data_IF_612393116130
#
_entry.id   IF_612393116130
#
_cell.length_a   1.000
_cell.length_b   1.000
_cell.length_c   1.000
_cell.angle_alpha   90.00
_cell.angle_beta   90.00
_cell.angle_gamma   90.00
#
_symmetry.space_group_name_H-M   'P 1'
#
loop_
_entity.id
_entity.type
_entity.pdbx_description
1 polymer ?
#
# COMPACT_ATOMS: atom_id res chain seq x y z
N UNK A 1 10.75 16.78 3.24
CA UNK A 1 11.32 17.05 4.54
C UNK A 1 11.94 15.50 4.84
N UNK A 2 12.76 15.76 5.84
CA UNK A 2 14.00 15.21 6.11
C UNK A 2 13.55 14.05 7.56
N UNK A 3 13.91 12.92 7.78
CA UNK A 3 13.55 12.47 8.98
C UNK A 3 15.00 11.69 9.52
N UNK A 4 15.60 11.70 10.29
CA UNK A 4 16.25 11.20 11.24
C UNK A 4 16.25 10.34 12.29
N UNK A 5 16.44 8.75 11.99
CA UNK A 5 16.31 8.09 13.48
C UNK A 5 17.32 6.60 13.77
N UNK A 6 17.16 6.52 14.83
CA UNK A 6 18.21 5.45 14.85
C UNK A 6 17.59 3.90 14.64
N UNK A 7 17.63 2.82 13.98
CA UNK A 7 17.04 1.97 13.68
C UNK A 7 17.70 0.66 13.46
N UNK A 8 17.45 -0.69 14.34
CA UNK A 8 18.54 -2.00 13.71
C UNK A 8 18.30 -1.86 12.01
N UNK A 9 19.58 -2.43 12.00
CA UNK A 9 19.72 -2.65 10.52
C UNK A 9 19.00 -3.98 9.77
N UNK A 10 18.54 -5.10 10.70
CA UNK A 10 17.57 -5.81 9.43
C UNK A 10 16.36 -4.94 9.92
N UNK A 11 15.50 -4.09 10.47
CA UNK A 11 14.35 -3.31 10.25
C UNK A 11 14.67 -2.45 9.01
N UNK A 12 15.47 -1.37 8.99
CA UNK A 12 16.13 -1.15 7.75
C UNK A 12 15.89 -1.72 6.27
N UNK A 13 16.74 -2.69 6.32
CA UNK A 13 16.76 -4.03 4.96
C UNK A 13 15.44 -5.00 4.92
N UNK A 14 14.50 -4.95 6.00
CA UNK A 14 13.16 -5.13 5.64
C UNK A 14 12.21 -3.99 5.16
N UNK A 15 12.34 -3.02 5.36
CA UNK A 15 11.77 -1.52 4.75
C UNK A 15 12.62 -1.75 3.10
N UNK A 16 13.37 -1.63 3.02
CA UNK A 16 13.89 -1.43 2.01
C UNK A 16 13.53 -2.97 0.99
N UNK A 17 12.98 -3.80 1.68
CA UNK A 17 12.47 -5.13 0.49
C UNK A 17 10.87 -4.83 0.10
N UNK A 18 10.43 -4.47 1.18
CA UNK A 18 9.24 -3.57 0.98
C UNK A 18 8.82 -3.37 0.07
N UNK A 19 9.72 -1.65 0.10
CA UNK A 19 9.46 -1.00 -0.82
C UNK A 19 9.93 -1.15 -1.91
N UNK A 20 11.37 -2.03 -2.36
CA UNK A 20 11.08 -2.50 -3.48
C UNK A 20 10.78 -3.46 -4.45
N UNK A 21 9.37 -4.41 -3.60
CA UNK A 21 9.05 -5.70 -4.46
C UNK A 21 7.70 -4.42 -4.30
N UNK A 22 7.09 -3.64 -3.74
CA UNK A 22 5.78 -3.00 -4.02
C UNK A 22 6.49 -1.88 -5.30
N UNK A 23 7.12 -1.06 -5.57
CA UNK A 23 7.23 -0.34 -6.22
C UNK A 23 7.66 -1.42 -7.60
N UNK A 24 7.81 -2.65 -7.50
CA UNK A 24 8.38 -3.69 -8.84
C UNK A 24 7.14 -4.21 -9.19
N UNK A 25 5.90 -3.82 -8.65
CA UNK A 25 4.53 -4.05 -8.59
C UNK A 25 3.61 -2.82 -9.14
N UNK A 26 4.31 -1.97 -9.22
CA UNK A 26 3.78 -0.63 -9.50
C UNK A 26 2.84 0.06 -8.50
N UNK A 27 3.37 -0.72 -7.32
CA UNK A 27 2.29 0.22 -6.42
C UNK A 27 2.92 1.12 -5.64
N UNK A 28 2.40 2.59 -5.17
CA UNK A 28 2.58 3.54 -4.23
C UNK A 28 1.79 2.79 -2.76
N UNK A 29 2.79 3.70 -1.77
CA UNK A 29 2.61 3.22 -0.38
C UNK A 29 1.19 3.48 -0.01
N UNK A 30 0.40 4.26 -0.48
CA UNK A 30 -1.25 4.49 -0.35
C UNK A 30 -1.50 2.96 -0.72
N UNK A 31 -1.70 2.69 -2.25
CA UNK A 31 -2.13 1.73 -2.58
C UNK A 31 -1.90 0.23 -1.71
N UNK A 32 -0.52 0.21 -1.86
CA UNK A 32 -0.52 -0.38 -0.61
C UNK A 32 -1.24 -1.08 0.82
N UNK A 33 -1.17 0.60 1.06
CA UNK A 33 -2.07 0.72 2.63
C UNK A 33 -3.72 0.12 1.89
N UNK A 34 -4.23 0.58 1.44
CA UNK A 34 -5.86 0.61 0.76
C UNK A 34 -5.25 -0.92 0.66
N UNK A 35 -4.50 -1.96 0.15
CA UNK A 35 -4.25 -3.52 -0.57
C UNK A 35 -4.40 -4.27 0.77
N UNK A 36 -3.60 -3.64 1.87
CA UNK A 36 -3.49 -4.25 3.05
C UNK A 36 -4.94 -4.18 4.34
N UNK A 37 -5.59 -3.40 3.64
CA UNK A 37 -6.25 -2.51 4.65
C UNK A 37 -6.09 -1.78 6.03
N UNK A 38 -5.22 -1.29 6.03
CA UNK A 38 -4.25 -0.41 7.27
C UNK A 38 -5.04 1.30 7.32
N UNK A 39 -4.52 1.78 8.11
CA UNK A 39 -5.05 3.06 8.46
C UNK A 39 -4.10 4.11 7.41
N UNK A 40 -4.88 5.01 6.79
CA UNK A 40 -4.52 5.91 6.31
C UNK A 40 -2.86 6.32 6.51
N UNK A 41 -1.90 6.39 5.46
CA UNK A 41 -0.37 6.96 5.43
C UNK A 41 0.01 5.55 6.52
N UNK A 42 -0.27 4.61 6.78
CA UNK A 42 0.49 3.19 7.33
C UNK A 42 1.70 3.12 6.90
N UNK A 43 1.79 2.70 5.46
CA UNK A 43 3.08 2.10 5.14
C UNK A 43 3.83 3.71 4.83
N UNK A 44 3.39 4.16 4.09
CA UNK A 44 4.15 5.69 4.39
C UNK A 44 4.93 6.26 5.35
N UNK A 45 4.52 6.33 6.33
CA UNK A 45 4.68 6.44 7.74
C UNK A 45 6.07 5.69 7.74
N UNK A 46 5.42 4.47 8.08
CA UNK A 46 6.66 3.59 8.26
C UNK A 46 8.12 3.68 7.36
N UNK A 47 7.87 3.98 6.03
CA UNK A 47 8.84 3.88 5.04
C UNK A 47 9.52 5.60 5.43
N UNK A 48 8.60 6.54 5.65
CA UNK A 48 9.59 7.77 6.16
C UNK A 48 10.07 7.91 7.69
N UNK A 49 10.26 6.57 8.15
CA UNK A 49 10.10 6.27 9.31
C UNK A 49 10.02 6.67 10.99
N UNK A 50 8.40 7.34 10.55
CA UNK A 50 7.71 8.15 11.59
C UNK A 50 6.85 7.08 12.62
N UNK A 51 6.76 5.82 11.71
CA UNK A 51 5.96 4.93 12.70
C UNK A 51 6.31 3.66 13.08
N UNK A 52 6.74 3.14 14.05
CA UNK A 52 7.10 2.11 14.79
C UNK A 52 7.08 0.86 13.18
N UNK A 53 8.19 -0.22 13.38
CA UNK A 53 8.60 -1.01 11.79
C UNK A 53 7.06 -1.99 11.61
N UNK A 54 6.72 -2.33 10.52
CA UNK A 54 6.22 -3.74 10.14
C UNK A 54 6.07 -4.61 11.18
N UNK A 55 4.89 -4.72 11.61
CA UNK A 55 5.20 -5.96 12.49
C UNK A 55 4.73 -7.81 11.57
N UNK A 56 4.63 -8.59 12.28
CA UNK A 56 4.27 -9.68 11.71
C UNK A 56 3.32 -10.01 10.64
N UNK A 57 1.75 -9.20 11.33
CA UNK A 57 0.32 -9.37 10.74
C UNK A 57 0.83 -8.50 9.61
N UNK A 58 1.44 -7.34 10.03
CA UNK A 58 1.47 -6.09 8.19
C UNK A 58 2.19 -6.69 7.63
N UNK A 59 3.48 -7.68 7.75
CA UNK A 59 4.33 -8.51 6.41
C UNK A 59 3.66 -9.77 5.82
N UNK A 60 2.60 -10.53 6.82
CA UNK A 60 1.95 -11.76 6.09
C UNK A 60 0.93 -11.01 5.09
N UNK A 61 -0.10 -9.66 5.15
CA UNK A 61 -0.71 -8.77 4.88
C UNK A 61 -0.47 -8.39 3.60
N UNK A 62 1.06 -7.65 3.43
CA UNK A 62 1.74 -7.65 2.28
C UNK A 62 2.19 -8.44 1.28
N UNK A 63 2.73 -9.67 2.35
CA UNK A 63 2.83 -10.51 1.39
C UNK A 63 1.76 -11.28 0.41
N UNK A 64 0.77 -11.15 1.32
CA UNK A 64 -0.45 -11.39 0.26
C UNK A 64 -0.89 -10.43 -1.08
N UNK A 65 -0.87 -9.14 -0.66
CA UNK A 65 -0.85 -8.43 -1.73
C UNK A 65 -0.04 -8.12 -2.72
N UNK A 66 1.62 -8.37 -2.17
CA UNK A 66 2.06 -8.63 -3.33
C UNK A 66 2.34 -9.70 -4.04
N UNK A 67 1.38 -10.99 -3.83
CA UNK A 67 1.31 -12.12 -4.58
C UNK A 67 2.33 -13.05 -4.41
N UNK A 68 3.59 -12.68 -2.91
CA UNK A 68 4.59 -13.48 -2.74
C UNK A 68 3.99 -14.81 -2.58
N UNK A 69 4.80 -15.55 -2.75
CA UNK A 69 4.64 -17.06 -2.81
C UNK A 69 5.46 -17.66 -1.35
N UNK A 70 6.07 -17.19 -1.04
CA UNK A 70 7.13 -16.77 0.33
C UNK A 70 6.87 -15.33 1.25
N UNK A 71 5.87 -15.30 2.39
CA UNK A 71 6.07 -14.25 3.25
C UNK A 71 7.33 -13.91 3.74
N UNK A 72 8.64 -15.39 3.72
CA UNK A 72 9.52 -14.82 4.32
C UNK A 72 10.85 -14.02 3.37
N UNK A 73 10.42 -13.97 2.04
CA UNK A 73 11.12 -13.05 1.12
C UNK A 73 11.04 -11.61 1.26
N UNK A 74 10.12 -11.01 2.53
CA UNK A 74 10.32 -9.78 2.82
C UNK A 74 10.91 -9.38 4.15
N UNK A 75 11.68 -10.80 5.22
CA UNK A 75 12.41 -10.51 5.57
C UNK A 75 13.77 -10.04 5.86
N UNK A 76 14.65 -9.19 6.07
CA UNK A 76 16.37 -9.46 6.37
C UNK A 76 16.33 -10.82 6.49
N UNK A 77 17.48 -11.54 5.73
CA UNK A 77 18.08 -13.26 6.15
C UNK A 77 18.64 -12.61 6.69
N UNK A 78 19.56 -11.53 7.07
CA UNK A 78 20.59 -11.30 8.20
C UNK A 78 20.14 -10.87 9.30
N UNK A 79 19.65 -11.66 10.35
CA UNK A 79 19.83 -10.90 11.92
C UNK A 79 21.13 -10.27 12.52
N UNK A 80 20.97 -9.15 12.05
CA UNK A 80 22.06 -8.02 11.85
C UNK A 80 21.22 -7.00 13.11
N UNK A 81 21.53 -6.96 14.29
CA UNK A 81 21.03 -5.86 15.46
C UNK A 81 21.95 -4.69 15.85
N UNK A 82 22.77 -4.46 14.51
CA UNK A 82 23.65 -3.09 14.61
C UNK A 82 22.74 -2.01 14.45
N UNK A 83 22.44 -1.19 15.78
CA UNK A 83 21.62 0.31 15.65
C UNK A 83 22.47 1.32 14.66
N UNK A 84 21.82 1.53 13.01
CA UNK A 84 22.17 2.44 12.28
C UNK A 84 21.60 3.84 12.61
N UNK A 85 22.14 5.25 12.47
CA UNK A 85 21.46 6.64 12.17
C UNK A 85 21.37 6.67 10.85
N UNK A 86 19.94 7.14 10.31
CA UNK A 86 19.38 6.87 9.57
C UNK A 86 18.82 8.50 8.77
N UNK A 87 19.20 8.87 8.09
CA UNK A 87 18.46 10.19 7.11
C UNK A 87 17.79 9.99 6.32
N UNK A 88 16.22 9.99 5.82
CA UNK A 88 15.50 9.80 5.41
C UNK A 88 14.91 11.14 4.38
N UNK A 89 14.89 11.17 3.22
CA UNK A 89 13.74 12.46 2.49
C UNK A 89 13.10 11.75 1.47
N UNK A 90 11.85 12.47 1.38
CA UNK A 90 10.81 12.08 -0.27
C UNK A 90 10.84 13.07 -0.86
N UNK A 91 11.32 13.39 -1.72
CA UNK A 91 11.28 14.83 -2.78
C UNK A 91 10.45 14.47 -4.11
N UNK A 92 9.89 15.12 -4.58
CA UNK A 92 8.89 14.76 -5.74
C UNK A 92 9.62 15.94 -7.11
N UNK A 93 9.76 14.85 -7.48
CA UNK A 93 10.75 15.27 -9.34
C UNK A 93 10.53 14.54 -10.51
N UNK A 94 10.45 15.40 -11.54
CA UNK A 94 10.50 14.64 -12.63
C UNK A 94 9.07 13.65 -12.49
N UNK A 95 7.64 13.66 -12.26
CA UNK A 95 6.81 13.29 -12.24
C UNK A 95 6.38 12.00 -11.14
N UNK A 96 7.19 12.18 -10.48
CA UNK A 96 8.10 10.92 -9.98
C UNK A 96 8.28 11.07 -8.27
N UNK A 97 8.06 10.21 -7.21
CA UNK A 97 8.33 10.51 -5.85
C UNK A 97 9.99 9.52 -5.44
N UNK A 98 10.75 10.45 -5.36
CA UNK A 98 12.65 10.11 -5.13
C UNK A 98 12.35 9.54 -3.59
N UNK A 99 12.51 8.36 -3.06
CA UNK A 99 12.99 7.91 -1.59
C UNK A 99 14.66 7.88 -1.64
N UNK A 100 15.25 8.72 -0.83
CA UNK A 100 16.96 8.61 -0.48
C UNK A 100 17.00 8.05 1.00
N UNK A 101 17.86 7.42 1.62
CA UNK A 101 18.40 6.64 2.94
C UNK A 101 19.80 7.14 2.76
N UNK A 102 20.14 8.28 3.67
CA UNK A 102 21.62 8.31 4.13
C UNK A 102 22.28 7.57 5.31
N UNK A 103 23.23 6.66 5.47
CA UNK A 103 23.59 6.84 6.98
C UNK A 103 24.19 7.76 7.52
N UNK A 104 23.94 7.92 8.51
CA UNK A 104 24.60 9.09 9.09
C UNK A 104 26.18 8.72 10.22
N UNK A 105 27.29 9.14 10.06
CA UNK A 105 28.44 8.99 11.06
C UNK A 105 28.45 9.75 11.98
N UNK A 106 29.52 9.47 13.01
CA UNK A 106 29.19 10.43 14.08
C UNK A 106 29.67 11.67 14.36
N UNK A 107 29.75 12.41 12.59
CA UNK A 107 30.08 13.45 12.52
C UNK A 107 28.73 13.90 11.57
N UNK A 108 28.01 13.78 11.36
CA UNK A 108 26.44 13.56 10.70
C UNK A 108 26.68 14.05 9.37
N UNK A 109 27.96 13.18 8.85
CA UNK A 109 28.25 13.53 7.51
C UNK A 109 27.48 11.76 6.84
N UNK A 110 26.67 12.52 5.50
CA UNK A 110 25.87 11.86 4.65
C UNK A 110 26.63 10.52 3.80
N UNK A 111 26.12 9.17 4.18
CA UNK A 111 26.43 7.71 2.89
C UNK A 111 24.94 7.61 2.71
N UNK A 112 25.10 7.94 1.37
CA UNK A 112 24.04 7.32 1.15
C UNK A 112 23.76 5.79 0.72
N UNK A 113 22.85 5.12 1.24
CA UNK A 113 22.45 3.75 1.10
C UNK A 113 21.90 3.33 -0.18
N UNK A 114 20.76 3.64 -0.55
CA UNK A 114 20.28 3.48 -1.33
C UNK A 114 19.07 4.69 -1.97
N UNK A 115 19.01 4.70 -3.04
CA UNK A 115 17.97 5.82 -3.65
C UNK A 115 16.33 4.80 -4.97
N UNK A 116 15.48 4.97 -4.28
CA UNK A 116 14.21 4.20 -5.04
C UNK A 116 13.04 5.40 -5.71
N UNK A 117 12.85 4.87 -6.50
CA UNK A 117 12.11 5.82 -7.55
C UNK A 117 10.68 5.15 -7.03
N UNK A 118 9.52 6.01 -6.58
CA UNK A 118 7.98 5.26 -7.17
C UNK A 118 7.21 6.25 -7.90
N UNK A 119 6.37 5.60 -8.60
CA UNK A 119 5.59 6.52 -9.84
C UNK A 119 4.45 6.56 -8.67
N UNK A 120 3.60 7.94 -9.30
CA UNK A 120 2.67 8.45 -8.85
C UNK A 120 1.93 8.40 -8.91
N UNK A 121 0.65 8.22 -8.55
CA UNK A 121 -0.64 7.39 -8.28
C UNK A 121 -1.63 8.50 -9.40
N UNK A 122 -2.68 8.52 -10.11
CA UNK A 122 -2.80 9.56 -10.56
C UNK A 122 -3.96 9.92 -9.95
N UNK A 123 -3.94 11.18 -9.34
CA UNK A 123 -5.36 11.68 -8.55
C UNK A 123 -6.80 11.79 -9.15
N UNK A 124 -7.94 11.48 -8.11
CA UNK A 124 -8.92 11.34 -8.27
C UNK A 124 -9.93 12.23 -9.67
N UNK A 125 -9.71 13.31 -9.58
CA UNK A 125 -10.41 13.85 -10.42
C UNK A 125 -9.59 13.69 -12.03
N UNK A 126 -8.42 13.37 -12.08
CA UNK A 126 -8.00 12.51 -13.45
C UNK A 126 -8.27 11.94 -14.20
N UNK A 127 -8.65 10.61 -12.87
CA UNK A 127 -9.26 9.54 -13.66
C UNK A 127 -10.89 9.45 -13.40
N UNK A 128 -11.74 10.50 -13.29
CA UNK A 128 -13.28 10.91 -13.39
C UNK A 128 -13.52 11.42 -14.58
N UNK A 129 -12.54 11.82 -15.46
CA UNK A 129 -12.57 12.24 -16.79
C UNK A 129 -12.97 10.85 -18.21
N UNK A 130 -14.23 10.66 -17.83
CA UNK A 130 -14.25 9.40 -18.50
C UNK A 130 -13.44 8.24 -18.54
N UNK A 131 -13.26 7.68 -17.57
CA UNK A 131 -12.53 6.63 -17.92
C UNK A 131 -13.53 5.13 -18.13
N UNK A 132 -13.58 4.34 -18.88
CA UNK A 132 -13.53 3.33 -19.34
C UNK A 132 -13.52 1.99 -18.36
N UNK A 133 -12.27 2.14 -17.42
CA UNK A 133 -11.37 1.63 -16.93
C UNK A 133 -12.82 1.38 -15.33
N UNK A 134 -12.92 2.57 -15.12
CA UNK A 134 -13.37 2.69 -13.84
C UNK A 134 -15.07 2.63 -13.92
N UNK A 135 -15.92 2.85 -14.82
CA UNK A 135 -17.12 2.19 -15.35
C UNK A 135 -17.06 0.79 -14.72
N UNK A 136 -15.98 -0.12 -15.99
CA UNK A 136 -15.98 -1.41 -16.49
C UNK A 136 -16.09 -1.61 -14.60
N UNK A 137 -14.67 -1.56 -13.61
CA UNK A 137 -14.56 -2.04 -12.53
C UNK A 137 -16.15 -1.89 -11.56
N UNK A 138 -17.09 -0.69 -11.37
CA UNK A 138 -17.66 -0.40 -10.70
C UNK A 138 -18.51 -1.28 -11.00
N UNK A 139 -19.14 -1.63 -12.70
CA UNK A 139 -20.23 -2.83 -13.11
C UNK A 139 -19.54 -4.13 -12.60
N UNK A 140 -18.41 -4.64 -12.06
CA UNK A 140 -18.13 -5.85 -11.88
C UNK A 140 -18.06 -5.78 -10.19
N UNK A 141 -18.13 -4.73 -9.47
CA UNK A 141 -18.40 -4.37 -8.08
C UNK A 141 -20.16 -4.37 -7.95
N UNK A 142 -20.63 -4.12 -8.18
CA UNK A 142 -21.78 -3.86 -8.63
C UNK A 142 -22.55 -5.52 -8.93
N UNK A 143 -21.80 -6.00 -9.86
CA UNK A 143 -22.54 -7.57 -9.44
C UNK A 143 -21.87 -8.54 -8.60
N UNK A 144 -20.66 -8.42 -8.12
CA UNK A 144 -20.47 -8.88 -7.01
C UNK A 144 -21.13 -8.59 -5.97
N UNK A 145 -21.10 -7.47 -5.57
CA UNK A 145 -22.46 -7.59 -4.15
C UNK A 145 -23.57 -8.11 -5.01
N UNK A 146 -24.43 -7.85 -5.62
CA UNK A 146 -26.00 -8.04 -6.23
C UNK A 146 -25.54 -10.16 -6.03
N UNK A 147 -24.55 -10.65 -6.40
CA UNK A 147 -24.21 -12.16 -6.42
C UNK A 147 -23.88 -12.73 -4.78
N UNK A 148 -23.92 -11.49 -3.63
CA UNK A 148 -23.09 -12.02 -2.69
C UNK A 148 -22.36 -12.32 -1.94
N UNK A 149 -21.48 -11.62 -3.04
CA UNK A 149 -19.56 -12.08 -2.43
C UNK A 149 -19.41 -11.13 -0.98
N UNK A 150 -19.88 -10.50 -0.76
CA UNK A 150 -19.53 -9.47 0.09
C UNK A 150 -20.30 -9.86 1.20
N UNK A 151 -21.29 -10.91 1.18
CA UNK A 151 -22.01 -11.52 2.48
C UNK A 151 -21.29 -11.59 4.03
N UNK A 152 -19.76 -11.56 3.63
CA UNK A 152 -18.69 -11.68 4.63
C UNK A 152 -17.53 -10.82 3.99
N UNK A 153 -17.02 -10.35 5.51
CA UNK A 153 -16.16 -9.50 5.01
C UNK A 153 -15.17 -9.56 4.26
N UNK A 154 -14.45 -8.56 3.57
CA UNK A 154 -13.75 -8.93 2.62
C UNK A 154 -12.05 -8.29 2.60
N UNK A 155 -11.41 -8.38 2.34
CA UNK A 155 -9.98 -7.53 2.23
C UNK A 155 -9.78 -6.97 0.84
N UNK A 156 -9.10 -5.88 1.35
CA UNK A 156 -9.22 -5.26 -0.42
C UNK A 156 -8.32 -5.80 -1.47
N UNK A 157 -7.39 -6.74 -1.09
CA UNK A 157 -6.69 -7.78 -1.46
C UNK A 157 -7.29 -8.80 -2.50
N UNK A 158 -8.32 -9.09 -1.58
CA UNK A 158 -9.24 -10.71 -1.92
C UNK A 158 -10.06 -10.12 -3.00
N UNK A 159 -10.95 -8.70 -3.01
CA UNK A 159 -11.67 -8.35 -3.98
C UNK A 159 -10.67 -7.79 -4.90
N UNK A 160 -9.68 -7.02 -4.73
CA UNK A 160 -8.30 -6.67 -6.20
C UNK A 160 -7.96 -8.01 -6.57
N UNK A 161 -7.83 -9.12 -6.20
CA UNK A 161 -7.06 -10.37 -6.88
C UNK A 161 -8.65 -10.76 -7.05
N UNK A 162 -9.48 -11.07 -6.82
CA UNK A 162 -11.12 -11.67 -7.67
C UNK A 162 -11.35 -10.37 -8.68
N UNK A 163 -11.12 -8.85 -8.92
CA UNK A 163 -11.72 -8.26 -9.92
C UNK A 163 -10.32 -8.77 -10.76
N UNK A 164 -9.24 -8.65 -10.62
CA UNK A 164 -8.31 -8.88 -11.76
C UNK A 164 -8.51 -10.58 -12.35
N UNK A 165 -8.88 -11.47 -11.63
CA UNK A 165 -8.99 -12.39 -12.31
C UNK A 165 -9.95 -12.84 -13.35
N UNK A 166 -10.99 -11.70 -13.41
CA UNK A 166 -11.95 -11.27 -14.27
C UNK A 166 -11.72 -10.81 -15.13
N UNK A 167 -10.41 -10.23 -15.47
CA UNK A 167 -10.11 -9.04 -16.24
C UNK A 167 -9.08 -9.56 -17.14
N UNK A 168 -9.29 -9.47 -18.93
CA UNK A 168 -8.20 -9.92 -19.56
C UNK A 168 -6.35 -9.28 -19.48
N UNK A 169 -6.40 -8.14 -18.62
CA UNK A 169 -5.51 -7.34 -18.23
C UNK A 169 -5.21 -6.89 -16.85
N UNK A 170 -4.75 -7.15 -16.54
CA UNK A 170 -4.84 -6.99 -14.43
C UNK A 170 -4.41 -4.81 -14.67
N UNK A 171 -5.68 -4.59 -13.56
CA UNK A 171 -5.72 -3.32 -13.45
C UNK A 171 -5.32 -2.56 -12.40
N UNK A 172 -4.84 -1.84 -12.16
CA UNK A 172 -4.25 -0.91 -11.45
C UNK A 172 -5.37 -1.16 -9.96
N UNK A 173 -4.64 -1.11 -8.82
CA UNK A 173 -5.42 -0.84 -7.65
C UNK A 173 -6.10 0.27 -7.43
N UNK A 174 -5.47 1.26 -8.19
CA UNK A 174 -6.39 2.85 -7.81
C UNK A 174 -7.69 2.75 -8.42
N UNK A 175 -7.98 1.86 -9.48
CA UNK A 175 -9.20 1.87 -9.98
C UNK A 175 -10.23 1.27 -9.10
N UNK A 176 -9.74 0.38 -8.08
CA UNK A 176 -10.67 -1.01 -7.45
C UNK A 176 -10.77 0.58 -6.49
N UNK A 177 -9.89 0.57 -5.26
CA UNK A 177 -10.16 1.45 -4.37
C UNK A 177 -10.99 2.92 -4.90
N UNK A 178 -10.58 3.40 -6.06
CA UNK A 178 -12.07 4.25 -6.40
C UNK A 178 -13.51 4.05 -6.27
N UNK A 179 -13.49 2.53 -7.06
CA UNK A 179 -14.65 1.87 -7.17
C UNK A 179 -15.33 1.80 -6.15
N UNK A 180 -14.58 0.95 -4.96
CA UNK A 180 -15.34 1.16 -3.68
C UNK A 180 -15.91 1.72 -2.91
N UNK A 181 -14.55 3.16 -2.77
CA UNK A 181 -14.74 4.45 -2.68
C UNK A 181 -16.66 5.28 -2.76
N UNK A 182 -16.67 4.95 -3.88
CA UNK A 182 -17.86 4.86 -4.85
C UNK A 182 -19.41 4.76 -3.94
N UNK A 183 -18.94 3.29 -3.89
CA UNK A 183 -20.19 2.28 -3.36
C UNK A 183 -20.23 1.97 -1.70
N UNK A 184 -19.27 2.63 -0.88
CA UNK A 184 -19.09 3.45 0.19
C UNK A 184 -19.98 5.06 0.48
N UNK A 185 -20.06 5.84 -0.10
CA UNK A 185 -20.43 6.77 -0.40
C UNK A 185 -21.44 7.51 -0.72
N UNK A 186 -22.45 6.66 -1.05
CA UNK A 186 -23.49 6.67 -2.29
C UNK A 186 -24.39 7.34 -1.10
N UNK A 187 -24.66 9.19 -1.11
CA UNK A 187 -25.81 9.57 -0.01
C UNK A 187 -26.97 9.39 -0.11
N UNK A 188 -27.24 8.58 -1.00
CA UNK A 188 -28.59 8.70 -1.41
C UNK A 188 -29.62 7.09 -0.36
N UNK A 189 -28.65 6.17 0.02
CA UNK A 189 -29.29 5.14 -0.01
C UNK A 189 -28.38 4.19 1.46
N UNK A 190 -28.00 4.93 1.81
CA UNK A 190 -26.84 4.33 2.95
C UNK A 190 -25.66 3.40 1.91
N UNK A 191 -24.73 3.41 1.55
CA UNK A 191 -23.86 3.06 0.12
C UNK A 191 -24.17 1.61 0.34
N UNK A 192 -23.94 0.62 -0.62
CA UNK A 192 -24.28 -0.88 -0.67
C UNK A 192 -23.02 -1.20 -0.03
N UNK A 193 -22.26 -0.85 0.11
CA UNK A 193 -21.04 -1.29 0.98
C UNK A 193 -20.96 -0.42 2.46
N UNK A 194 -20.55 -1.03 3.08
CA UNK A 194 -19.87 -0.54 4.56
C UNK A 194 -18.19 -1.08 5.02
N UNK A 195 -17.35 -0.30 5.76
CA UNK A 195 -16.02 -0.56 5.93
C UNK A 195 -16.16 -0.81 7.19
N UNK A 196 -15.72 -2.15 7.75
CA UNK A 196 -15.61 -2.58 9.01
C UNK A 196 -14.28 -2.92 9.33
N UNK A 197 -14.13 -2.85 10.51
CA UNK A 197 -12.30 -2.89 10.92
C UNK A 197 -12.28 -1.51 11.91
N UNK A 198 -10.62 -1.15 12.40
CA UNK A 198 -10.42 -0.31 13.23
C UNK A 198 -9.49 -0.22 13.40
N UNK A 199 -8.83 0.99 13.80
CA UNK A 199 -6.99 1.14 13.93
C UNK A 199 -5.93 0.31 13.93
N UNK A 200 -6.92 -1.29 15.03
CA UNK A 200 -6.24 -2.45 15.47
C UNK A 200 -6.39 -3.83 14.41
N UNK A 201 -7.43 -3.61 13.68
CA UNK A 201 -8.06 -4.90 12.69
C UNK A 201 -8.07 -4.17 11.20
N UNK A 202 -7.74 -5.05 10.33
CA UNK A 202 -7.57 -4.50 8.76
C UNK A 202 -8.86 -4.03 8.43
N UNK A 203 -9.03 -3.12 7.82
CA UNK A 203 -10.47 -2.56 7.02
C UNK A 203 -10.82 -3.68 6.30
N UNK A 204 -11.80 -3.88 6.14
CA UNK A 204 -12.73 -4.78 4.98
C UNK A 204 -13.86 -4.45 4.50
N UNK A 205 -14.34 -4.44 3.32
CA UNK A 205 -15.73 -4.06 2.97
C UNK A 205 -16.92 -5.90 2.89
N UNK A 206 -17.82 -4.82 3.34
CA UNK A 206 -19.36 -5.43 3.25
C UNK A 206 -20.46 -4.94 3.21
N UNK A 207 -21.03 -6.07 2.37
CA UNK A 207 -22.57 -5.51 2.06
C UNK A 207 -23.79 -4.83 3.42
N UNK A 208 -24.05 -3.52 3.00
CA UNK A 208 -25.13 -2.99 4.36
C UNK A 208 -26.12 -3.76 4.06
#
# INVERSE_FOLDING_TARGET
MTTIKEIPAFQLATIYRVMLKRISKGYTAEQLTFLIGAPENHIQDIEALKKPFYSMDDLERIARALEESNPQSLFSPINNEAILKIAVSREYAEGNFIHSFYLLDKNNNEKELFRLQEEECPEFDDLLRSDEILDTVSDIVDVMIRSGYFYEPKLPYEIFSTINTLQPEPLNSCYIQFALQRFCTDEKDHGRLRIVGSAKEPYRYEAC
#
